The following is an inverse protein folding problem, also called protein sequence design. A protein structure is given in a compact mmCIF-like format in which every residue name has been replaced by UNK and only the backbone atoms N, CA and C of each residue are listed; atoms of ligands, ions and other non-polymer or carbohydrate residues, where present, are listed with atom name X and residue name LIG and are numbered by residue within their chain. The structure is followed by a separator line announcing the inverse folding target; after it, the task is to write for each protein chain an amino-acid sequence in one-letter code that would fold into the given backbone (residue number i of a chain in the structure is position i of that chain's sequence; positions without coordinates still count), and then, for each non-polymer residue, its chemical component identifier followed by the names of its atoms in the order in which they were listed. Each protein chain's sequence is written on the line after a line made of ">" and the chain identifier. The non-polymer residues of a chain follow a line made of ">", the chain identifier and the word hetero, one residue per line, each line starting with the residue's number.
data_IF_511713689631
#
_entry.id   IF_511713689631
#
_cell.length_a   1.000
_cell.length_b   1.000
_cell.length_c   1.000
_cell.angle_alpha   90.00
_cell.angle_beta   90.00
_cell.angle_gamma   90.00
#
_symmetry.space_group_name_H-M   'P 1'
#
loop_
_entity.id
_entity.type
_entity.pdbx_description
1 polymer ?
#
# COMPACT_ATOMS: atom_id res chain seq x y z
N UNK A 1 17.59 52.88 -78.99
CA UNK A 1 18.33 52.77 -77.82
C UNK A 1 17.44 51.10 -77.43
N UNK A 2 18.09 50.18 -78.11
CA UNK A 2 19.20 49.20 -77.16
C UNK A 2 18.15 48.35 -76.58
N UNK A 3 18.27 47.18 -76.53
CA UNK A 3 19.03 45.48 -76.96
C UNK A 3 18.06 44.34 -77.08
N UNK A 4 18.20 44.02 -78.00
CA UNK A 4 18.17 42.09 -78.36
C UNK A 4 16.70 41.49 -77.20
N UNK A 5 16.31 40.10 -77.67
CA UNK A 5 16.73 39.53 -78.35
C UNK A 5 15.84 37.85 -78.29
N UNK A 6 15.24 37.39 -78.89
CA UNK A 6 15.28 35.48 -79.24
C UNK A 6 14.59 34.55 -78.50
N UNK A 7 13.65 34.16 -79.24
CA UNK A 7 13.84 32.84 -79.32
C UNK A 7 14.02 31.69 -78.72
N UNK A 8 13.11 30.21 -78.47
CA UNK A 8 13.03 29.36 -77.95
C UNK A 8 12.00 28.74 -77.40
N UNK A 9 11.16 28.10 -77.55
CA UNK A 9 11.53 26.35 -78.21
C UNK A 9 10.81 25.59 -77.63
N UNK A 10 9.38 25.13 -77.88
CA UNK A 10 8.55 23.79 -77.11
C UNK A 10 8.93 22.50 -77.25
N UNK A 11 9.75 21.83 -76.21
CA UNK A 11 9.68 20.71 -76.24
C UNK A 11 9.13 19.89 -74.99
N UNK A 12 8.28 19.12 -75.32
CA UNK A 12 7.46 17.81 -74.48
C UNK A 12 8.07 16.69 -73.90
N UNK A 13 8.16 16.44 -72.48
CA UNK A 13 8.67 15.66 -71.87
C UNK A 13 7.66 14.71 -71.01
N UNK A 14 7.37 13.67 -71.94
CA UNK A 14 6.75 12.42 -70.84
C UNK A 14 7.57 12.23 -69.56
N UNK A 15 6.63 12.64 -68.19
CA UNK A 15 7.35 12.31 -67.46
C UNK A 15 6.28 10.86 -67.21
N UNK A 16 7.45 9.66 -67.56
CA UNK A 16 7.11 8.92 -66.65
C UNK A 16 6.94 8.19 -65.03
N UNK A 17 5.61 8.31 -64.56
CA UNK A 17 5.64 7.68 -63.05
C UNK A 17 5.99 6.63 -62.44
N UNK A 18 7.42 6.53 -61.99
CA UNK A 18 7.47 5.81 -60.98
C UNK A 18 7.37 5.58 -59.80
N UNK A 19 6.31 4.96 -59.58
CA UNK A 19 5.72 4.31 -58.36
C UNK A 19 6.85 3.49 -57.40
N UNK A 20 7.26 4.25 -56.63
CA UNK A 20 8.09 3.68 -55.71
C UNK A 20 7.87 3.31 -54.26
N UNK A 21 7.50 2.33 -54.53
CA UNK A 21 6.66 1.63 -52.76
C UNK A 21 7.45 2.11 -51.49
N UNK A 22 6.67 2.86 -50.72
CA UNK A 22 7.17 3.11 -49.71
C UNK A 22 6.74 2.32 -48.80
N UNK A 23 7.89 1.22 -48.80
CA UNK A 23 7.77 0.37 -47.48
C UNK A 23 7.58 1.14 -46.19
N UNK A 24 6.60 1.17 -45.26
CA UNK A 24 6.53 1.81 -44.00
C UNK A 24 7.03 1.42 -43.24
N UNK A 25 8.05 0.92 -42.46
CA UNK A 25 9.19 0.88 -41.93
C UNK A 25 8.38 1.16 -39.83
N UNK A 26 7.46 0.10 -39.74
CA UNK A 26 6.46 0.37 -38.63
C UNK A 26 8.12 0.76 -37.16
N UNK A 27 7.75 1.88 -36.45
CA UNK A 27 8.52 2.23 -35.36
C UNK A 27 8.21 1.00 -34.46
N UNK A 28 9.52 0.66 -34.48
CA UNK A 28 9.60 -0.46 -33.17
C UNK A 28 9.91 -0.13 -31.42
N UNK A 29 8.94 -0.65 -30.98
CA UNK A 29 8.57 0.01 -29.73
C UNK A 29 9.90 -0.25 -29.03
N UNK A 30 10.41 0.24 -28.24
CA UNK A 30 11.42 -0.40 -27.04
C UNK A 30 10.71 -1.50 -26.75
N UNK A 31 11.70 -2.28 -26.34
CA UNK A 31 10.83 -3.28 -24.98
C UNK A 31 10.79 -2.40 -23.46
N UNK A 32 9.89 -3.26 -22.75
CA UNK A 32 9.29 -2.87 -21.88
C UNK A 32 9.76 -3.69 -20.57
N UNK A 33 10.12 -4.98 -21.08
CA UNK A 33 11.02 -5.89 -20.11
C UNK A 33 11.29 -7.14 -20.79
N UNK A 34 11.71 -8.24 -20.02
CA UNK A 34 12.36 -9.41 -20.70
C UNK A 34 11.90 -11.00 -19.80
N UNK A 35 11.74 -11.96 -20.60
CA UNK A 35 11.67 -13.00 -19.35
C UNK A 35 13.12 -13.74 -18.90
N UNK A 36 12.56 -13.83 -17.61
CA UNK A 36 14.25 -14.19 -16.90
C UNK A 36 14.24 -15.97 -16.80
N UNK A 37 12.93 -16.74 -16.68
CA UNK A 37 12.70 -17.85 -16.27
C UNK A 37 10.78 -17.87 -17.00
N UNK A 38 10.49 -19.63 -17.62
CA UNK A 38 9.59 -19.60 -18.13
C UNK A 38 9.90 -21.38 -17.62
N UNK A 39 8.55 -22.21 -17.31
CA UNK A 39 8.26 -23.80 -17.45
C UNK A 39 7.10 -23.83 -17.94
N UNK A 40 6.48 -24.95 -18.58
CA UNK A 40 5.52 -25.04 -19.45
C UNK A 40 5.37 -24.02 -20.66
N UNK A 41 4.01 -23.91 -21.17
CA UNK A 41 3.57 -24.10 -22.24
C UNK A 41 3.11 -22.19 -21.74
N UNK A 42 3.80 -21.22 -23.24
CA UNK A 42 3.33 -19.89 -22.78
C UNK A 42 4.07 -19.31 -23.74
N UNK A 43 3.44 -17.88 -23.95
CA UNK A 43 3.15 -17.12 -24.98
C UNK A 43 3.01 -15.61 -25.10
N UNK A 44 3.82 -14.76 -25.80
CA UNK A 44 3.92 -13.49 -25.65
C UNK A 44 3.00 -12.94 -27.27
N UNK A 45 2.35 -12.02 -26.93
CA UNK A 45 1.33 -12.13 -28.67
C UNK A 45 1.20 -10.45 -28.58
N UNK A 46 1.89 -9.57 -29.89
CA UNK A 46 1.72 -8.53 -30.18
C UNK A 46 0.63 -7.96 -30.88
N UNK A 47 -0.35 -6.92 -31.23
CA UNK A 47 -1.21 -6.77 -31.80
C UNK A 47 -1.35 -7.14 -32.66
N UNK A 48 -2.01 -8.31 -33.66
CA UNK A 48 -2.22 -8.20 -34.82
C UNK A 48 -0.73 -9.12 -35.42
N UNK A 49 0.09 -9.72 -34.61
CA UNK A 49 1.06 -10.59 -35.08
C UNK A 49 1.27 -11.63 -34.52
N UNK A 50 2.07 -12.62 -34.73
CA UNK A 50 1.84 -14.20 -34.43
C UNK A 50 2.78 -14.33 -33.02
N UNK A 51 1.66 -15.40 -32.50
CA UNK A 51 2.80 -15.58 -31.06
C UNK A 51 4.05 -16.16 -30.60
N UNK A 52 4.89 -15.23 -29.95
CA UNK A 52 6.13 -15.78 -29.74
C UNK A 52 6.29 -16.47 -28.15
N UNK A 53 7.11 -18.01 -28.25
CA UNK A 53 6.76 -18.97 -27.11
C UNK A 53 7.65 -18.06 -25.58
N UNK A 54 7.41 -18.05 -24.78
CA UNK A 54 7.63 -17.42 -23.75
C UNK A 54 9.52 -17.76 -22.70
N UNK A 55 9.70 -17.37 -23.97
CA UNK A 55 11.69 -18.31 -23.66
C UNK A 55 12.08 -17.17 -22.61
N UNK A 56 13.20 -17.46 -21.85
CA UNK A 56 14.30 -16.66 -21.53
C UNK A 56 14.79 -15.92 -22.38
N UNK A 57 14.72 -15.02 -22.31
CA UNK A 57 15.48 -13.37 -23.23
C UNK A 57 14.41 -13.66 -23.51
N UNK A 58 13.16 -13.72 -23.88
CA UNK A 58 12.36 -13.09 -24.90
C UNK A 58 12.31 -11.60 -24.27
N UNK A 59 11.94 -10.90 -24.84
CA UNK A 59 11.82 -8.96 -24.87
C UNK A 59 10.26 -9.24 -25.04
N UNK A 60 9.77 -8.14 -24.09
CA UNK A 60 8.18 -8.48 -24.15
C UNK A 60 8.42 -6.48 -24.57
N UNK A 61 6.84 -6.09 -24.95
CA UNK A 61 6.76 -4.62 -25.50
C UNK A 61 5.36 -4.06 -24.85
N UNK A 62 5.04 -2.99 -24.82
CA UNK A 62 3.93 -2.32 -25.09
C UNK A 62 2.83 -2.86 -25.83
N UNK A 63 1.61 -3.44 -25.07
CA UNK A 63 0.49 -3.61 -26.02
C UNK A 63 0.54 -5.23 -25.94
N UNK A 64 1.84 -5.61 -25.69
CA UNK A 64 2.06 -7.23 -25.32
C UNK A 64 0.85 -8.00 -24.77
N UNK A 65 0.10 -9.01 -25.31
CA UNK A 65 -0.39 -10.29 -23.96
C UNK A 65 0.75 -11.20 -23.75
N UNK A 66 1.02 -11.36 -22.57
CA UNK A 66 1.54 -12.84 -21.83
C UNK A 66 0.44 -13.45 -21.37
N UNK A 67 0.57 -14.78 -21.76
CA UNK A 67 -0.17 -15.82 -21.47
C UNK A 67 0.10 -17.44 -21.20
N UNK A 68 0.09 -18.09 -19.97
CA UNK A 68 0.47 -19.22 -19.45
C UNK A 68 -0.54 -20.02 -19.51
N UNK A 69 0.02 -21.40 -20.24
CA UNK A 69 -0.81 -22.40 -19.56
C UNK A 69 -1.42 -23.47 -18.43
N UNK A 70 -2.61 -23.85 -18.32
CA UNK A 70 -2.77 -24.32 -17.04
C UNK A 70 -1.90 -25.20 -16.27
N UNK A 71 -0.53 -25.53 -16.69
CA UNK A 71 0.75 -25.99 -15.95
C UNK A 71 2.17 -24.81 -15.99
N UNK A 72 1.36 -23.75 -16.84
CA UNK A 72 2.94 -22.79 -17.24
C UNK A 72 2.81 -21.73 -16.11
N UNK A 73 3.95 -21.96 -16.13
CA UNK A 73 4.59 -19.98 -15.51
C UNK A 73 5.50 -20.03 -16.25
N UNK A 74 5.94 -18.03 -15.49
CA UNK A 74 6.77 -17.15 -16.42
C UNK A 74 7.04 -15.99 -14.96
N UNK A 75 8.62 -15.96 -15.47
CA UNK A 75 9.35 -15.13 -14.36
C UNK A 75 9.54 -13.57 -15.25
N UNK A 76 8.95 -12.40 -15.06
CA UNK A 76 9.69 -11.55 -16.16
C UNK A 76 9.85 -10.70 -15.29
N UNK A 77 11.41 -9.66 -15.64
CA UNK A 77 11.12 -8.55 -14.98
C UNK A 77 11.10 -7.40 -16.31
N UNK A 78 10.75 -6.22 -15.37
CA UNK A 78 10.24 -4.12 -16.41
C UNK A 78 11.79 -4.27 -16.43
N UNK A 79 11.90 -3.03 -17.24
CA UNK A 79 13.36 -2.11 -17.11
C UNK A 79 13.41 -1.21 -15.86
N UNK A 80 12.40 -1.19 -15.04
CA UNK A 80 12.24 -0.38 -13.58
C UNK A 80 12.69 -1.08 -12.66
N UNK A 81 12.95 -2.45 -12.95
CA UNK A 81 13.10 -3.61 -11.65
C UNK A 81 11.99 -4.21 -11.30
N UNK A 82 11.22 -4.10 -11.23
CA UNK A 82 10.09 -4.85 -11.17
C UNK A 82 9.51 -6.13 -11.61
N UNK A 83 9.76 -7.27 -11.09
CA UNK A 83 9.74 -8.55 -10.93
C UNK A 83 8.35 -9.38 -10.79
N UNK A 84 8.01 -9.88 -11.41
CA UNK A 84 6.41 -10.61 -11.67
C UNK A 84 6.72 -12.04 -12.11
N UNK A 85 5.97 -13.34 -11.26
CA UNK A 85 5.91 -14.61 -11.37
C UNK A 85 4.27 -14.60 -11.93
N UNK A 86 3.89 -15.14 -12.97
CA UNK A 86 2.54 -15.42 -14.10
C UNK A 86 2.88 -16.56 -13.42
N UNK A 87 1.39 -16.78 -12.67
CA UNK A 87 0.71 -18.18 -12.47
C UNK A 87 0.04 -18.77 -13.56
N UNK A 88 -0.33 -20.18 -13.53
CA UNK A 88 -0.58 -20.78 -14.62
C UNK A 88 -1.96 -20.48 -14.70
N UNK A 89 -2.45 -20.41 -16.23
CA UNK A 89 -3.98 -19.68 -16.70
C UNK A 89 -3.96 -18.58 -16.76
N UNK A 90 -2.74 -18.19 -16.27
CA UNK A 90 -2.74 -16.30 -16.92
C UNK A 90 -3.05 -15.51 -18.13
N UNK A 91 -3.46 -14.91 -17.98
CA UNK A 91 -3.66 -13.71 -19.12
C UNK A 91 -3.35 -12.45 -19.27
N UNK A 92 -2.28 -11.89 -19.46
CA UNK A 92 -2.19 -10.29 -18.76
C UNK A 92 -1.76 -9.69 -20.13
N UNK A 93 -2.26 -8.07 -20.10
CA UNK A 93 -1.56 -7.33 -21.46
C UNK A 93 -0.53 -6.23 -20.55
N UNK A 94 0.15 -5.87 -21.30
CA UNK A 94 0.84 -4.61 -20.80
C UNK A 94 0.52 -3.45 -21.92
N UNK A 95 -0.60 -2.23 -21.18
CA UNK A 95 -1.23 -1.37 -21.74
C UNK A 95 -0.39 -0.22 -21.79
N UNK A 96 -0.08 0.14 -20.64
CA UNK A 96 1.18 1.10 -20.87
C UNK A 96 2.36 0.88 -20.28
N UNK A 97 3.57 1.44 -20.59
CA UNK A 97 4.67 1.41 -19.84
C UNK A 97 5.61 2.37 -19.78
N UNK A 98 5.68 3.62 -19.00
CA UNK A 98 6.69 4.77 -19.06
C UNK A 98 7.61 4.47 -17.97
N UNK A 99 9.18 4.14 -18.21
CA UNK A 99 10.26 4.06 -16.89
C UNK A 99 11.18 4.97 -17.95
N UNK A 100 11.62 6.40 -17.22
CA UNK A 100 12.67 6.81 -17.24
C UNK A 100 13.31 6.62 -15.70
N UNK A 101 14.37 6.90 -15.28
CA UNK A 101 14.79 7.08 -14.25
C UNK A 101 14.60 8.98 -13.30
N UNK A 102 13.91 8.77 -12.76
CA UNK A 102 13.98 10.18 -11.99
C UNK A 102 12.50 10.97 -12.47
N UNK A 103 11.54 10.50 -13.76
CA UNK A 103 11.09 11.15 -14.61
C UNK A 103 9.97 11.25 -13.50
N UNK A 104 8.77 11.92 -13.02
CA UNK A 104 7.62 12.41 -12.66
C UNK A 104 6.56 11.81 -13.51
N UNK A 105 6.48 11.71 -14.87
CA UNK A 105 5.58 11.04 -15.22
C UNK A 105 5.61 9.53 -16.14
N UNK A 106 6.36 8.79 -15.30
CA UNK A 106 6.50 7.04 -14.89
C UNK A 106 5.18 6.73 -14.94
N UNK A 107 4.71 5.79 -15.59
CA UNK A 107 3.39 5.16 -15.52
C UNK A 107 3.98 3.22 -16.07
N UNK A 108 3.06 2.67 -15.31
CA UNK A 108 2.99 1.27 -15.82
C UNK A 108 1.17 1.15 -15.23
N UNK A 109 0.47 0.79 -16.67
CA UNK A 109 -0.70 -0.01 -16.25
C UNK A 109 -0.78 -1.40 -17.36
N UNK A 110 -0.92 -2.36 -16.03
CA UNK A 110 -1.37 -3.75 -16.69
C UNK A 110 -2.61 -3.98 -16.58
N UNK A 111 -3.43 -4.83 -17.78
CA UNK A 111 -4.86 -5.51 -17.23
C UNK A 111 -4.66 -7.31 -17.22
N UNK A 112 -5.15 -7.81 -16.32
CA UNK A 112 -5.00 -9.64 -15.79
C UNK A 112 -6.55 -9.70 -15.71
N UNK A 113 -6.68 -10.49 -17.14
CA UNK A 113 -8.07 -11.27 -17.29
C UNK A 113 -8.35 -12.39 -16.90
N UNK A 114 -6.97 -13.39 -16.36
CA UNK A 114 -7.32 -14.57 -15.56
C UNK A 114 -6.26 -14.94 -15.21
N UNK A 115 -6.14 -15.88 -14.49
CA UNK A 115 -4.85 -16.36 -13.88
C UNK A 115 -4.21 -15.91 -12.59
N UNK A 116 -3.47 -14.91 -12.55
CA UNK A 116 -2.62 -14.56 -11.33
C UNK A 116 -1.10 -14.05 -11.65
N UNK A 117 -0.89 -13.45 -10.44
CA UNK A 117 0.61 -13.21 -10.43
C UNK A 117 1.01 -12.64 -9.19
N UNK A 118 2.42 -12.97 -9.03
CA UNK A 118 2.88 -12.05 -7.96
C UNK A 118 3.69 -11.17 -7.98
N UNK A 119 4.31 -9.69 -7.62
CA UNK A 119 4.51 -8.86 -7.95
C UNK A 119 6.11 -8.39 -7.04
N UNK A 120 7.01 -8.36 -7.21
CA UNK A 120 7.71 -7.17 -6.52
C UNK A 120 8.69 -6.24 -7.07
N UNK A 121 7.83 -5.08 -7.23
CA UNK A 121 7.60 -3.68 -7.63
C UNK A 121 9.08 -2.76 -7.59
N UNK A 122 9.37 -2.58 -8.45
CA UNK A 122 10.69 -1.90 -8.85
C UNK A 122 10.23 -0.23 -8.34
N UNK A 123 10.94 1.31 -9.33
CA UNK A 123 11.25 2.45 -9.41
C UNK A 123 10.42 2.87 -9.31
N UNK A 124 8.78 2.46 -10.10
CA UNK A 124 7.69 3.37 -10.64
C UNK A 124 7.16 3.43 -9.31
N UNK A 125 6.69 2.53 -8.66
CA UNK A 125 5.84 2.22 -7.69
C UNK A 125 6.32 2.75 -6.81
N UNK A 126 7.88 2.69 -6.24
CA UNK A 126 8.23 3.60 -5.36
C UNK A 126 8.09 4.94 -5.61
N UNK A 127 8.32 5.75 -6.41
CA UNK A 127 8.87 7.22 -7.16
C UNK A 127 8.04 7.91 -6.91
N UNK A 128 6.74 7.24 -7.37
CA UNK A 128 5.59 8.04 -8.09
C UNK A 128 4.54 6.84 -7.43
N UNK A 129 3.92 7.02 -6.52
CA UNK A 129 2.91 6.13 -5.76
C UNK A 129 1.59 6.86 -6.98
N UNK A 130 1.04 6.07 -7.27
CA UNK A 130 -0.19 5.92 -8.10
C UNK A 130 0.20 5.91 -9.74
N UNK A 131 1.54 5.77 -10.37
CA UNK A 131 2.48 5.14 -11.12
C UNK A 131 2.03 4.37 -12.06
N UNK A 132 2.16 2.78 -11.23
CA UNK A 132 1.82 1.70 -11.17
C UNK A 132 0.47 1.35 -10.93
N UNK A 133 -0.26 0.41 -11.74
CA UNK A 133 -1.74 -0.10 -11.98
C UNK A 133 -1.97 -1.15 -12.40
N UNK A 134 -2.86 -1.96 -11.60
CA UNK A 134 -3.65 -3.53 -12.08
C UNK A 134 -4.99 -3.14 -12.34
N UNK A 135 -5.74 -3.20 -13.51
CA UNK A 135 -6.47 -3.22 -13.91
C UNK A 135 -7.46 -4.76 -14.22
N UNK A 136 -8.16 -5.29 -13.54
CA UNK A 136 -8.95 -6.26 -13.86
C UNK A 136 -10.52 -6.38 -13.92
N UNK A 137 -11.47 -7.30 -14.41
CA UNK A 137 -12.62 -7.16 -14.26
C UNK A 137 -13.60 -6.75 -13.44
N UNK A 138 -12.59 -7.10 -11.74
CA UNK A 138 -13.85 -6.73 -10.69
C UNK A 138 -13.25 -5.12 -10.30
N UNK A 139 -11.42 -4.61 -10.53
CA UNK A 139 -11.30 -3.74 -9.97
C UNK A 139 -9.92 -3.56 -10.52
N UNK A 140 -9.29 -1.93 -10.17
CA UNK A 140 -8.27 -1.33 -10.22
C UNK A 140 -7.34 -1.52 -9.17
N UNK A 141 -6.44 -1.80 -9.18
CA UNK A 141 -5.25 -2.45 -8.15
C UNK A 141 -4.16 -0.93 -8.28
N UNK A 142 -4.65 -0.01 -6.97
CA UNK A 142 -3.07 0.80 -7.33
C UNK A 142 -2.33 0.42 -6.18
N UNK A 143 -0.88 0.12 -7.11
CA UNK A 143 0.54 -0.45 -6.84
C UNK A 143 1.30 0.63 -5.51
N UNK A 144 1.81 0.72 -4.51
CA UNK A 144 2.57 1.67 -3.77
C UNK A 144 4.10 1.05 -2.80
N UNK A 145 4.80 0.48 -3.95
CA UNK A 145 5.91 0.04 -3.11
C UNK A 145 5.90 -1.25 -2.92
N UNK A 146 4.77 -2.30 -3.05
CA UNK A 146 4.83 -3.68 -2.75
C UNK A 146 5.24 -5.08 -3.31
N UNK A 147 5.45 -5.99 -2.22
CA UNK A 147 5.20 -7.12 -2.42
C UNK A 147 4.01 -7.76 -2.71
N UNK A 148 3.37 -8.18 -3.71
CA UNK A 148 1.87 -8.43 -3.90
C UNK A 148 1.82 -9.93 -4.80
N UNK A 149 0.69 -10.26 -3.85
CA UNK A 149 0.01 -11.21 -4.52
C UNK A 149 -1.41 -10.90 -5.16
N UNK A 150 -1.62 -11.18 -6.63
CA UNK A 150 -2.89 -11.26 -7.29
C UNK A 150 -3.82 -12.08 -7.81
N UNK A 151 -4.55 -12.14 -7.68
CA UNK A 151 -5.70 -13.80 -8.37
C UNK A 151 -6.67 -13.36 -8.39
N UNK A 152 -7.09 -13.31 -9.66
CA UNK A 152 -8.49 -13.33 -10.36
C UNK A 152 -9.08 -14.78 -10.74
N UNK A 153 -9.72 -14.86 -9.40
CA UNK A 153 -10.71 -16.33 -9.45
C UNK A 153 -12.19 -16.41 -10.17
N UNK A 154 -12.44 -17.16 -11.15
CA UNK A 154 -13.63 -17.40 -12.36
C UNK A 154 -14.13 -18.71 -11.81
N UNK A 155 -13.89 -19.33 -10.87
CA UNK A 155 -14.75 -20.83 -10.44
C UNK A 155 -13.54 -21.78 -10.07
N UNK A 156 -12.21 -21.26 -9.99
CA UNK A 156 -11.07 -22.45 -10.42
C UNK A 156 -10.52 -22.45 -8.87
N UNK A 157 -10.53 -21.53 -8.19
CA UNK A 157 -9.68 -21.18 -7.18
C UNK A 157 -10.48 -22.21 -5.70
N UNK A 158 -11.62 -22.75 -5.41
CA UNK A 158 -11.71 -23.33 -4.58
C UNK A 158 -11.41 -25.01 -4.97
N UNK A 159 -11.34 -25.19 -5.81
CA UNK A 159 -10.59 -26.60 -6.32
C UNK A 159 -9.08 -26.36 -6.21
N UNK A 160 -8.46 -25.51 -6.18
CA UNK A 160 -7.08 -25.22 -5.82
C UNK A 160 -7.10 -25.11 -4.23
N UNK A 161 -7.71 -24.58 -3.22
CA UNK A 161 -7.49 -24.81 -2.10
C UNK A 161 -8.12 -26.07 -1.94
N UNK A 162 -8.88 -26.43 -2.33
CA UNK A 162 -9.36 -27.84 -1.96
C UNK A 162 -7.96 -28.94 -1.83
N UNK A 163 -7.07 -28.88 -3.17
CA UNK A 163 -5.96 -29.51 -3.14
C UNK A 163 -4.79 -29.37 -1.51
N UNK A 164 -5.34 -28.12 -1.33
CA UNK A 164 -3.80 -27.75 -0.02
C UNK A 164 -4.49 -28.43 1.36
N UNK A 165 -3.83 -29.63 1.95
CA UNK A 165 -3.92 -30.00 3.37
C UNK A 165 -3.92 -29.33 4.42
N UNK A 166 -3.32 -27.86 3.92
CA UNK A 166 -3.48 -27.03 5.78
C UNK A 166 -4.74 -26.44 5.81
N UNK A 167 -4.99 -26.13 7.12
CA UNK A 167 -6.02 -25.13 7.36
C UNK A 167 -5.84 -23.57 6.72
N UNK A 168 -6.35 -22.86 6.28
CA UNK A 168 -6.46 -21.16 6.52
C UNK A 168 -6.26 -20.62 7.46
N UNK A 169 -5.50 -19.92 7.78
CA UNK A 169 -5.10 -18.79 8.90
C UNK A 169 -5.63 -17.95 9.05
N UNK A 170 -6.11 -17.35 9.99
CA UNK A 170 -6.87 -16.22 10.03
C UNK A 170 -6.18 -14.88 9.41
N UNK A 171 -6.97 -13.96 8.83
CA UNK A 171 -6.47 -12.98 8.29
C UNK A 171 -6.57 -11.43 8.95
N UNK A 172 -5.47 -11.58 9.93
CA UNK A 172 -5.32 -10.84 11.06
C UNK A 172 -5.03 -9.35 10.66
N UNK A 173 -5.79 -7.94 10.37
CA UNK A 173 -5.22 -6.57 10.86
C UNK A 173 -4.09 -6.15 11.26
N UNK A 174 -3.22 -5.98 11.00
CA UNK A 174 -2.22 -5.91 12.22
C UNK A 174 -1.83 -4.23 12.60
N UNK A 175 -2.41 -3.62 11.61
CA UNK A 175 -2.46 -2.01 11.72
C UNK A 175 -2.91 -1.32 13.05
N UNK A 176 -1.94 -1.41 13.66
CA UNK A 176 -2.84 -0.37 14.95
C UNK A 176 -4.24 1.04 14.19
N UNK A 177 -3.26 2.01 13.12
CA UNK A 177 -4.00 2.83 12.69
C UNK A 177 -3.47 2.69 10.77
N UNK A 178 -4.51 3.49 10.45
CA UNK A 178 -4.16 4.19 9.00
C UNK A 178 -4.27 5.44 9.19
N UNK A 179 -3.54 6.18 8.10
CA UNK A 179 -3.37 7.27 7.73
C UNK A 179 -4.75 8.33 6.83
N UNK A 180 -5.49 8.73 7.40
CA UNK A 180 -6.57 9.77 6.96
C UNK A 180 -7.05 11.10 6.61
N UNK A 181 -6.22 11.25 5.91
CA UNK A 181 -5.87 12.46 5.28
C UNK A 181 -4.43 12.86 5.44
N UNK A 182 -3.54 13.32 4.10
CA UNK A 182 -2.10 13.67 4.57
C UNK A 182 -2.13 15.03 3.79
N UNK A 183 -1.30 15.96 4.44
CA UNK A 183 -0.30 16.91 3.42
C UNK A 183 0.64 16.94 3.82
N UNK A 184 1.86 17.43 2.87
CA UNK A 184 3.24 17.11 2.85
C UNK A 184 3.56 16.06 3.11
N UNK A 185 4.71 15.56 3.33
CA UNK A 185 5.82 14.21 3.31
C UNK A 185 5.41 13.64 4.84
N UNK A 186 5.00 12.69 4.80
CA UNK A 186 4.91 11.49 5.90
C UNK A 186 5.29 10.43 5.89
N UNK A 187 6.16 9.75 6.62
CA UNK A 187 7.02 8.54 7.15
C UNK A 187 6.64 7.84 8.51
N UNK A 188 7.19 6.27 7.96
CA UNK A 188 7.22 5.78 9.20
C UNK A 188 8.57 4.97 9.27
N UNK A 189 9.20 4.67 10.33
CA UNK A 189 10.31 3.98 11.00
C UNK A 189 9.71 2.83 11.23
N UNK A 190 10.18 1.49 11.41
CA UNK A 190 9.61 0.43 12.21
C UNK A 190 10.76 -0.20 13.14
N UNK A 191 10.64 -0.64 13.98
CA UNK A 191 11.58 -1.39 14.69
C UNK A 191 12.70 -1.88 14.53
N UNK A 192 13.04 -2.10 13.28
CA UNK A 192 14.27 -2.41 12.69
C UNK A 192 15.03 -1.16 11.78
N UNK A 193 14.40 0.07 12.45
CA UNK A 193 15.43 0.92 11.56
C UNK A 193 14.16 1.63 9.88
N UNK A 194 13.76 0.26 9.08
CA UNK A 194 13.43 0.75 7.81
C UNK A 194 12.34 1.55 7.66
N UNK A 195 12.42 2.50 6.95
CA UNK A 195 11.72 3.85 6.69
C UNK A 195 11.05 3.49 5.93
N UNK A 196 9.25 3.68 5.60
CA UNK A 196 8.66 3.75 4.69
C UNK A 196 7.69 4.96 4.38
N UNK A 197 7.15 5.14 3.36
CA UNK A 197 6.69 6.59 3.35
C UNK A 197 4.85 6.24 3.37
N UNK A 198 4.31 7.04 4.17
CA UNK A 198 2.86 6.76 4.67
C UNK A 198 2.10 7.93 3.28
N UNK A 199 1.08 7.36 2.98
CA UNK A 199 0.05 7.83 1.97
C UNK A 199 -1.07 7.57 2.99
N UNK A 200 -2.56 8.33 2.28
CA UNK A 200 -3.35 7.94 2.34
C UNK A 200 -4.04 6.54 2.21
N UNK A 201 -4.69 6.05 3.35
CA UNK A 201 -4.90 4.42 3.08
C UNK A 201 -3.54 3.65 4.28
N UNK A 202 -2.60 4.21 4.43
CA UNK A 202 -1.28 3.55 4.33
C UNK A 202 -1.36 2.96 5.99
N UNK A 203 -0.81 1.66 6.33
CA UNK A 203 -0.74 1.30 7.60
C UNK A 203 0.46 1.86 8.51
N UNK A 204 0.17 2.13 9.88
CA UNK A 204 0.76 2.35 11.07
C UNK A 204 0.86 1.09 11.95
N UNK A 205 1.85 0.47 12.60
CA UNK A 205 1.92 -0.87 13.04
C UNK A 205 2.52 -0.44 14.31
N UNK A 206 2.34 -1.98 15.64
CA UNK A 206 2.83 -1.88 17.16
C UNK A 206 4.39 -1.10 16.65
N UNK A 207 5.39 -0.20 17.27
CA UNK A 207 6.56 -0.18 17.56
C UNK A 207 6.72 0.97 16.46
N UNK A 208 5.84 1.34 15.32
CA UNK A 208 6.48 2.26 14.47
C UNK A 208 6.40 3.48 15.08
N UNK A 209 7.50 4.44 14.67
CA UNK A 209 7.58 6.03 14.42
C UNK A 209 7.29 6.36 13.46
N UNK A 210 6.06 7.79 13.84
CA UNK A 210 5.62 8.24 12.57
C UNK A 210 6.29 9.85 12.57
N UNK A 211 6.99 10.04 11.63
CA UNK A 211 7.86 11.75 11.35
C UNK A 211 6.98 12.36 10.13
N UNK A 212 6.52 13.59 10.75
CA UNK A 212 6.43 14.36 9.39
C UNK A 212 7.16 15.24 9.20
N UNK A 213 6.94 15.82 8.04
CA UNK A 213 7.78 17.08 7.78
C UNK A 213 7.71 18.45 8.46
N UNK A 214 8.30 19.39 8.02
CA UNK A 214 8.19 20.79 8.64
C UNK A 214 6.69 21.35 8.15
N UNK A 215 6.30 20.99 6.90
CA UNK A 215 4.83 21.75 6.79
C UNK A 215 3.88 20.64 6.36
N UNK A 216 4.02 19.31 6.97
CA UNK A 216 3.19 18.10 7.16
C UNK A 216 2.17 18.08 8.02
N UNK A 217 0.93 17.42 7.87
CA UNK A 217 0.15 16.94 8.47
C UNK A 217 -0.67 15.82 8.52
N UNK A 218 -0.99 15.43 9.36
CA UNK A 218 -1.62 14.05 9.27
C UNK A 218 -2.48 13.56 10.07
N UNK A 219 -3.89 12.66 9.69
CA UNK A 219 -4.40 12.15 10.47
C UNK A 219 -4.21 10.73 10.80
N UNK A 220 -4.64 9.90 11.97
CA UNK A 220 -4.28 8.91 11.99
C UNK A 220 -5.33 8.23 12.27
N UNK A 221 -6.44 7.28 11.82
CA UNK A 221 -7.31 6.46 12.44
C UNK A 221 -7.15 5.50 12.84
N UNK A 222 -7.44 4.77 13.73
CA UNK A 222 -7.16 3.61 15.29
C UNK A 222 -7.90 2.73 14.91
N UNK A 223 -8.40 1.11 15.05
CA UNK A 223 -9.06 0.16 15.27
C UNK A 223 -10.00 1.09 15.69
N UNK A 224 -9.48 1.24 17.24
CA UNK A 224 -10.51 1.50 18.71
C UNK A 224 -11.27 2.89 18.08
N UNK A 225 -11.38 3.11 17.10
CA UNK A 225 -12.09 4.64 17.02
C UNK A 225 -11.20 5.71 17.55
N UNK A 226 -10.03 5.40 18.25
CA UNK A 226 -9.39 7.01 18.62
C UNK A 226 -9.16 7.51 17.30
N UNK A 227 -8.44 9.20 17.42
CA UNK A 227 -7.90 9.84 16.09
C UNK A 227 -7.16 10.26 16.64
N UNK A 228 -5.96 10.98 15.73
CA UNK A 228 -4.82 11.63 16.55
C UNK A 228 -4.40 12.45 14.95
N UNK A 229 -4.10 13.97 15.04
CA UNK A 229 -4.09 14.84 13.79
C UNK A 229 -2.37 14.79 14.38
N UNK A 230 -1.51 14.68 13.50
CA UNK A 230 -0.10 14.74 13.59
C UNK A 230 0.44 16.29 12.93
N UNK A 231 0.73 17.13 13.68
CA UNK A 231 1.33 18.26 13.26
C UNK A 231 2.62 18.58 12.42
N UNK A 232 2.92 19.65 12.12
CA UNK A 232 4.66 19.99 11.34
C UNK A 232 5.62 18.94 12.30
N UNK A 233 6.71 18.85 11.52
CA UNK A 233 7.46 18.22 12.19
C UNK A 233 7.68 17.12 13.44
N UNK A 234 6.76 16.63 13.67
CA UNK A 234 6.73 15.67 14.32
C UNK A 234 6.93 14.22 14.06
N UNK A 235 7.44 13.99 15.66
CA UNK A 235 8.38 12.58 15.83
C UNK A 235 6.74 11.56 16.75
N UNK A 236 6.56 10.54 16.69
CA UNK A 236 5.28 10.17 17.16
C UNK A 236 5.50 8.56 17.13
N UNK A 237 5.71 8.20 17.91
CA UNK A 237 4.93 6.59 18.03
C UNK A 237 4.28 5.82 18.80
N UNK A 238 3.97 4.97 18.34
CA UNK A 238 2.76 3.57 18.75
C UNK A 238 3.56 2.18 19.57
N UNK A 239 3.75 2.85 20.61
CA UNK A 239 4.28 2.02 22.16
C UNK A 239 3.81 0.61 22.15
N UNK A 240 2.58 0.73 21.86
CA UNK A 240 2.03 -0.66 21.98
C UNK A 240 0.42 -0.43 22.03
N UNK A 241 -0.43 -0.93 20.67
CA UNK A 241 -1.51 -0.71 20.17
C UNK A 241 -1.97 -2.71 20.58
N UNK A 242 -3.01 -2.97 21.56
CA UNK A 242 -3.87 -3.92 21.41
C UNK A 242 -5.47 -3.79 21.28
N UNK A 243 -6.13 -4.14 20.51
CA UNK A 243 -7.52 -4.25 20.70
C UNK A 243 -8.46 -5.19 20.06
N UNK A 244 -9.20 -5.80 20.38
CA UNK A 244 -10.36 -6.48 20.00
C UNK A 244 -11.56 -5.83 20.56
N UNK A 245 -12.21 -6.11 19.55
CA UNK A 245 -13.51 -4.86 19.49
C UNK A 245 -15.01 -6.04 20.24
N UNK A 246 -14.29 -7.14 20.52
CA UNK A 246 -15.35 -8.42 21.63
C UNK A 246 -14.94 -8.07 23.17
N UNK A 247 -13.56 -7.54 23.11
CA UNK A 247 -13.42 -7.50 24.76
C UNK A 247 -12.57 -6.22 24.90
N UNK A 248 -13.13 -4.97 24.47
CA UNK A 248 -12.11 -3.48 24.37
C UNK A 248 -11.52 -3.10 25.72
N UNK A 249 -12.57 -3.67 26.94
CA UNK A 249 -11.73 -3.46 28.27
C UNK A 249 -10.30 -4.17 28.75
N UNK A 250 -9.80 -4.78 27.88
CA UNK A 250 -8.34 -5.82 27.65
C UNK A 250 -7.64 -4.79 26.90
N UNK A 251 -7.98 -4.17 26.05
CA UNK A 251 -7.57 -3.47 24.97
C UNK A 251 -6.03 -2.63 25.57
N UNK A 252 -5.37 -2.19 25.09
CA UNK A 252 -4.03 -0.90 25.60
C UNK A 252 -3.86 -0.62 24.04
N UNK A 253 -4.07 1.36 24.66
CA UNK A 253 -3.28 2.28 23.86
C UNK A 253 -2.33 2.93 24.31
N UNK A 254 -0.85 3.10 24.03
CA UNK A 254 0.16 3.32 24.71
C UNK A 254 0.73 4.18 23.67
N UNK A 255 1.20 5.34 23.58
CA UNK A 255 1.82 6.43 22.62
C UNK A 255 2.63 6.91 23.22
N UNK A 256 4.15 7.95 22.25
CA UNK A 256 4.60 8.57 22.49
C UNK A 256 4.83 9.59 21.75
N UNK A 257 4.48 10.92 22.45
CA UNK A 257 5.54 12.11 21.28
C UNK A 257 6.32 12.65 21.78
N UNK A 258 7.69 12.15 21.28
CA UNK A 258 8.45 12.76 20.97
C UNK A 258 9.56 14.29 20.87
N UNK A 259 8.73 14.87 19.66
CA UNK A 259 8.40 16.25 19.65
C UNK A 259 7.26 16.72 18.89
N UNK A 260 7.51 18.19 18.83
CA UNK A 260 6.03 18.66 17.46
C UNK A 260 5.16 18.38 18.05
N UNK A 261 3.75 18.31 17.52
CA UNK A 261 2.45 18.86 18.45
C UNK A 261 1.64 17.55 17.51
N UNK A 262 0.68 17.20 18.44
CA UNK A 262 -0.71 16.53 18.01
C UNK A 262 -2.18 16.48 19.11
N UNK A 263 -2.93 16.63 18.02
CA UNK A 263 -4.50 16.36 18.47
C UNK A 263 -5.15 15.18 18.77
N UNK A 264 -5.33 14.32 19.66
CA UNK A 264 -5.94 13.44 20.02
C UNK A 264 -7.15 13.04 20.65
N UNK A 265 -8.05 12.14 19.61
CA UNK A 265 -9.33 12.34 20.44
C UNK A 265 -9.34 10.63 20.78
N UNK A 266 -9.66 9.82 22.23
CA UNK A 266 -9.41 8.37 22.42
C UNK A 266 -11.10 7.99 22.37
N UNK A 267 -10.91 6.66 22.05
CA UNK A 267 -12.02 5.92 21.24
C UNK A 267 -12.49 4.77 22.56
N UNK A 268 -12.47 3.64 21.87
CA UNK A 268 -13.61 2.59 22.89
C UNK A 268 -12.66 1.84 23.70
N UNK A 269 -11.26 2.07 23.35
CA UNK A 269 -10.10 1.05 25.06
C UNK A 269 -10.61 2.38 26.37
N UNK A 270 -10.29 3.27 25.84
CA UNK A 270 -10.54 4.20 26.69
C UNK A 270 -12.00 4.31 27.16
N UNK A 271 -12.82 4.73 26.65
CA UNK A 271 -14.44 4.18 27.07
C UNK A 271 -14.34 3.10 27.98
N UNK A 272 -14.25 1.93 27.81
CA UNK A 272 -13.98 0.50 28.26
C UNK A 272 -13.14 0.77 29.73
N UNK A 273 -11.53 0.98 29.36
CA UNK A 273 -11.02 0.82 30.74
C UNK A 273 -10.15 2.18 30.77
N UNK A 274 -9.86 3.34 31.03
CA UNK A 274 -8.81 4.68 30.57
C UNK A 274 -7.85 4.27 31.35
N UNK A 275 -7.62 3.30 32.01
CA UNK A 275 -6.20 2.37 32.43
C UNK A 275 -5.15 2.64 31.87
N UNK A 276 -5.68 1.68 30.29
CA UNK A 276 -5.36 0.89 29.65
C UNK A 276 -4.57 2.30 28.28
N UNK A 277 -5.04 3.46 28.56
CA UNK A 277 -4.78 4.45 27.47
C UNK A 277 -3.59 5.59 28.05
N UNK A 278 -2.67 5.84 27.35
CA UNK A 278 -1.87 6.70 28.27
C UNK A 278 -0.60 7.23 26.72
N UNK A 279 -0.21 8.55 26.91
CA UNK A 279 0.47 8.92 26.34
C UNK A 279 1.76 9.77 27.26
N UNK A 280 3.06 9.33 26.77
CA UNK A 280 4.38 9.78 27.14
C UNK A 280 4.60 11.07 26.57
N UNK A 281 5.30 11.71 26.94
CA UNK A 281 6.30 12.89 26.28
C UNK A 281 7.38 13.03 27.06
N UNK A 282 8.47 13.86 26.84
CA UNK A 282 9.80 14.04 26.95
C UNK A 282 9.58 14.77 28.60
N UNK A 283 8.68 15.29 29.25
CA UNK A 283 8.54 16.02 30.25
C UNK A 283 7.42 15.55 31.18
N UNK A 284 6.23 14.61 30.61
CA UNK A 284 5.19 13.91 31.31
C UNK A 284 4.90 12.47 30.66
N UNK A 285 3.79 12.08 31.63
CA UNK A 285 3.33 10.80 31.50
C UNK A 285 1.58 11.30 31.38
N UNK A 286 0.78 10.81 30.87
CA UNK A 286 -0.77 11.74 30.38
C UNK A 286 -1.67 10.29 30.55
N UNK A 287 -2.58 10.14 31.76
CA UNK A 287 -3.60 9.34 32.14
C UNK A 287 -5.08 10.26 31.16
N UNK A 288 -5.63 9.36 30.90
CA UNK A 288 -6.56 9.98 30.12
C UNK A 288 -7.91 9.46 30.90
N UNK A 289 -9.55 10.41 30.36
CA UNK A 289 -10.80 9.56 30.81
C UNK A 289 -11.68 9.90 29.95
N UNK A 290 -11.98 9.07 28.73
CA UNK A 290 -12.60 9.69 27.74
C UNK A 290 -12.08 10.90 27.28
N UNK A 291 -11.27 11.43 26.22
CA UNK A 291 -10.74 12.70 26.40
C UNK A 291 -10.60 13.20 25.13
N UNK A 292 -10.45 14.39 24.87
CA UNK A 292 -9.62 15.28 23.25
C UNK A 292 -8.53 16.09 24.21
N UNK A 293 -7.47 15.73 23.79
CA UNK A 293 -6.61 16.76 24.31
C UNK A 293 -5.69 16.96 22.92
N UNK A 294 -4.63 18.43 23.45
CA UNK A 294 -3.75 18.80 22.52
C UNK A 294 -2.57 18.90 23.15
N UNK A 295 -1.61 18.68 22.45
CA UNK A 295 0.23 18.28 22.97
C UNK A 295 1.05 18.82 22.00
N UNK A 296 1.61 19.54 22.76
CA UNK A 296 2.90 20.18 21.60
C UNK A 296 4.15 20.35 22.91
N UNK A 297 5.45 19.76 21.89
CA UNK A 297 6.36 19.77 23.16
C UNK A 297 7.75 19.65 21.68
N UNK A 298 8.68 21.22 22.30
CA UNK A 298 9.36 21.57 21.82
C UNK A 298 10.54 21.85 23.17
N UNK A 299 10.43 22.76 23.31
CA UNK A 299 11.49 23.07 24.31
C UNK A 299 10.92 22.88 26.00
N UNK A 300 9.84 23.26 25.73
CA UNK A 300 8.67 22.52 26.64
C UNK A 300 7.27 21.63 26.00
N UNK A 301 6.73 21.01 26.88
CA UNK A 301 5.46 20.50 26.64
C UNK A 301 4.41 21.63 27.15
N UNK A 302 3.34 21.89 26.39
CA UNK A 302 2.28 22.13 26.56
C UNK A 302 1.07 20.78 26.35
N UNK A 303 0.26 21.20 27.36
CA UNK A 303 -0.89 19.74 27.17
C UNK A 303 -2.43 21.05 27.41
N UNK A 304 -3.26 20.84 26.72
CA UNK A 304 -4.55 21.44 26.81
C UNK A 304 -5.11 20.22 26.48
N UNK A 305 -6.86 20.34 27.43
CA UNK A 305 -7.70 19.45 27.17
C UNK A 305 -8.92 19.89 26.60
N UNK A 306 -10.00 19.93 25.57
CA UNK A 306 -10.91 20.31 25.37
C UNK A 306 -12.25 19.63 25.39
N UNK A 307 -11.80 18.31 25.63
CA UNK A 307 -13.19 17.25 25.83
C UNK A 307 -12.55 16.76 27.06
N UNK A 308 -13.13 16.39 28.28
CA UNK A 308 -13.13 15.21 29.34
C UNK A 308 -11.98 15.91 30.03
N UNK A 309 -11.70 14.83 30.73
CA UNK A 309 -10.16 15.10 31.99
C UNK A 309 -9.33 14.45 31.28
N UNK A 310 -7.67 14.62 31.71
CA UNK A 310 -6.34 14.20 31.77
C UNK A 310 -6.01 14.02 32.85
N UNK A 311 -5.16 13.37 33.22
CA UNK A 311 -4.34 13.33 34.46
C UNK A 311 -2.81 13.78 33.76
N UNK A 312 -1.71 14.77 34.27
CA UNK A 312 -0.83 14.80 33.96
C UNK A 312 0.39 14.99 35.17
N UNK A 313 1.38 13.59 34.77
CA UNK A 313 2.53 13.72 35.98
C UNK A 313 3.86 13.45 35.14
N UNK A 314 4.19 15.12 35.85
CA UNK A 314 5.27 15.43 35.51
C UNK A 314 6.70 14.79 35.65
N UNK A 315 7.17 13.97 34.43
CA UNK A 315 8.44 13.19 34.49
C UNK A 315 9.99 13.50 34.70
N UNK A 316 10.36 14.47 36.22
CA UNK A 316 11.62 14.81 36.41
C UNK A 316 10.95 16.04 37.64
N UNK A 317 11.93 16.27 38.52
CA UNK A 317 12.20 17.73 39.83
C UNK A 317 12.22 18.83 39.19
N UNK A 318 11.27 19.41 38.50
CA UNK A 318 11.15 20.65 38.55
C UNK A 318 11.36 21.44 39.34
N UNK A 319 12.06 22.56 39.46
CA UNK A 319 12.56 23.88 40.51
C UNK A 319 12.67 23.37 42.11
N UNK A 320 12.32 24.26 42.18
CA UNK A 320 13.02 24.54 44.29
C UNK A 320 11.80 23.99 45.04
N UNK A 321 11.04 23.14 44.46
CA UNK A 321 10.02 22.48 45.25
C UNK A 321 9.39 21.67 44.97
N UNK A 322 10.65 20.19 44.62
CA UNK A 322 10.10 19.02 43.75
C UNK A 322 8.53 18.80 43.31
N UNK A 323 7.95 19.55 42.32
CA UNK A 323 6.41 19.22 42.01
C UNK A 323 6.53 17.97 41.27
N UNK A 324 6.44 16.72 41.47
CA UNK A 324 6.57 15.57 40.61
C UNK A 324 4.64 15.54 40.92
N UNK A 325 3.78 16.30 41.70
CA UNK A 325 2.63 16.41 42.02
C UNK A 325 1.30 15.57 40.36
N UNK A 326 0.68 14.97 40.57
CA UNK A 326 -0.07 14.69 39.33
C UNK A 326 -1.11 16.14 39.44
N UNK A 327 -1.38 16.58 38.22
CA UNK A 327 -2.24 17.44 37.75
C UNK A 327 -3.33 17.13 37.22
N UNK A 328 -4.59 17.72 37.47
CA UNK A 328 -5.97 16.54 36.97
C UNK A 328 -6.33 17.93 36.04
N UNK A 329 -6.71 18.16 34.63
CA UNK A 329 -6.85 18.91 33.66
C UNK A 329 -8.17 18.75 33.67
N UNK A 330 -9.46 19.56 33.86
CA UNK A 330 -10.69 19.25 32.92
C UNK A 330 -10.40 20.31 31.26
N UNK A 331 -11.68 20.10 30.73
CA UNK A 331 -11.97 20.89 29.44
C UNK A 331 -11.71 21.94 29.87
N UNK A 332 -11.34 22.74 28.70
CA UNK A 332 -11.07 24.60 28.71
C UNK A 332 -9.93 24.47 29.72
N UNK A 333 -9.16 23.42 30.04
CA UNK A 333 -7.46 23.73 30.94
C UNK A 333 -5.95 23.35 30.21
N UNK A 334 -5.46 23.87 30.71
CA UNK A 334 -3.93 23.56 30.44
C UNK A 334 -2.74 23.89 31.10
N UNK A 335 -1.69 23.42 31.10
CA UNK A 335 -0.43 22.92 31.40
C UNK A 335 0.82 23.22 30.78
N UNK A 336 1.27 23.77 31.17
CA UNK A 336 2.96 23.91 30.48
C UNK A 336 4.18 23.17 31.26
N UNK A 337 4.67 22.93 31.08
CA UNK A 337 5.81 21.47 31.86
C UNK A 337 7.44 21.95 30.69
N UNK A 338 7.58 22.58 31.61
CA UNK A 338 9.13 22.54 31.16
C UNK A 338 10.50 22.23 32.38
N UNK A 339 11.73 22.48 31.99
CA UNK A 339 12.68 22.29 33.19
C UNK A 339 12.65 23.36 33.84
N UNK A 340 11.92 24.62 34.03
CA UNK A 340 12.11 25.72 34.93
C UNK A 340 10.58 25.40 35.74
N UNK A 341 10.28 24.80 35.53
CA UNK A 341 8.68 24.80 36.32
C UNK A 341 7.37 24.41 35.62
N UNK A 342 6.83 24.13 36.39
CA UNK A 342 4.77 24.55 35.57
C UNK A 342 4.28 25.60 35.73
N UNK A 343 3.09 25.68 34.61
CA UNK A 343 2.62 27.10 34.20
C UNK A 343 1.29 27.20 33.37
N UNK A 344 0.06 27.25 34.26
CA UNK A 344 -1.46 26.80 33.87
C UNK A 344 -1.47 27.49 32.69
N UNK A 345 -1.99 26.85 31.25
CA UNK A 345 -2.65 27.72 30.05
C UNK A 345 -4.12 27.48 30.22
N UNK A 346 -4.63 29.07 29.65
CA UNK A 346 -6.24 29.72 29.49
C UNK A 346 -6.75 29.50 28.41
N UNK A 347 -5.86 29.09 27.30
CA UNK A 347 -6.14 29.06 26.04
C UNK A 347 -5.74 27.85 25.12
N UNK A 348 -6.14 27.17 24.52
CA UNK A 348 -5.68 26.41 23.27
C UNK A 348 -4.42 27.09 22.24
N UNK A 349 -3.55 26.11 21.85
CA UNK A 349 -2.27 26.48 21.44
C UNK A 349 -2.47 25.70 20.36
N UNK A 350 -3.24 24.88 19.82
CA UNK A 350 -3.00 24.24 18.28
C UNK A 350 -4.15 24.56 17.53
N UNK A 351 -4.26 25.93 17.15
CA UNK A 351 -5.67 26.28 16.42
C UNK A 351 -6.09 25.92 15.17
N UNK A 352 -4.32 26.05 14.43
CA UNK A 352 -4.27 25.61 12.82
C UNK A 352 -3.88 24.05 12.66
N UNK A 353 -3.81 23.25 13.47
CA UNK A 353 -4.43 21.73 13.43
C UNK A 353 -5.46 21.36 13.37
N UNK A 354 -5.99 20.85 12.30
CA UNK A 354 -7.49 20.52 12.34
C UNK A 354 -7.79 19.28 13.73
N UNK A 355 -9.08 19.83 14.34
CA UNK A 355 -9.25 18.27 15.20
C UNK A 355 -9.76 17.11 14.53
N UNK A 356 -9.29 15.93 14.95
CA UNK A 356 -9.38 14.94 14.30
C UNK A 356 -10.80 14.09 14.11
N UNK A 357 -12.00 14.42 15.02
CA UNK A 357 -13.62 14.52 14.77
C UNK A 357 -13.66 14.85 14.11
N UNK A 358 -13.56 16.28 12.81
CA UNK A 358 -13.64 17.17 11.99
C UNK A 358 -13.43 16.45 10.42
N UNK A 359 -12.65 15.19 10.49
CA UNK A 359 -12.36 14.20 9.59
C UNK A 359 -13.19 13.30 9.72
N UNK A 360 -13.97 13.19 8.20
CA UNK A 360 -14.84 11.49 8.36
C UNK A 360 -13.92 10.50 7.67
N UNK A 361 -14.22 9.82 9.04
CA UNK A 361 -13.69 8.17 8.80
C UNK A 361 -14.75 7.04 9.20
N UNK A 362 -15.08 5.93 8.18
CA UNK A 362 -15.59 5.13 8.33
C UNK A 362 -14.54 4.24 9.08
N UNK A 363 -14.36 3.61 10.21
CA UNK A 363 -13.54 2.98 10.89
C UNK A 363 -13.83 1.80 10.83
N UNK A 364 -15.03 1.19 10.41
CA UNK A 364 -15.75 0.01 9.79
C UNK A 364 -14.84 -0.56 8.71
N UNK A 365 -15.35 0.44 7.95
CA UNK A 365 -14.60 -0.04 6.46
C UNK A 365 -13.30 0.14 6.23
N UNK A 366 -12.57 0.77 7.10
CA UNK A 366 -11.23 0.87 7.29
C UNK A 366 -10.23 -0.41 7.91
N UNK A 367 -11.19 -1.16 8.47
CA UNK A 367 -10.63 -2.33 9.34
C UNK A 367 -11.51 -3.37 9.28
N UNK A 368 -12.70 -3.49 9.08
CA UNK A 368 -13.62 -4.95 8.95
C UNK A 368 -12.69 -5.91 8.07
N UNK A 369 -13.32 -6.72 8.72
CA UNK A 369 -13.52 -7.87 7.74
C UNK A 369 -14.64 -9.31 7.85
N UNK A 370 -14.99 -9.79 7.12
CA UNK A 370 -16.23 -10.74 6.96
C UNK A 370 -15.66 -12.06 6.56
N UNK A 371 -16.74 -13.21 6.57
CA UNK A 371 -16.38 -14.54 6.27
C UNK A 371 -16.71 -13.93 4.56
N UNK A 372 -15.94 -14.83 4.05
CA UNK A 372 -15.64 -14.81 2.03
C UNK A 372 -16.57 -15.96 2.01
N UNK A 373 -17.27 -16.81 1.36
CA UNK A 373 -17.17 -18.16 0.26
C UNK A 373 -16.35 -18.38 -0.30
N UNK A 374 -15.63 -20.10 -0.28
CA UNK A 374 -14.29 -19.93 -0.71
C UNK A 374 -14.53 -20.20 -2.26
N UNK A 375 -15.43 -20.30 -3.50
CA UNK A 375 -16.32 -20.40 -4.03
C UNK A 375 -16.13 -19.12 -4.87
N UNK A 376 -16.20 -17.94 -4.12
CA UNK A 376 -16.22 -16.61 -3.95
C UNK A 376 -15.32 -15.93 -5.18
N UNK A 377 -16.16 -15.55 -6.66
CA UNK A 377 -15.39 -15.04 -7.93
C UNK A 377 -14.79 -13.60 -7.52
N UNK A 378 -13.76 -13.43 -7.90
CA UNK A 378 -13.46 -11.93 -7.83
C UNK A 378 -12.04 -11.96 -7.61
N UNK A 379 -11.30 -10.57 -7.80
CA UNK A 379 -10.20 -10.54 -7.49
C UNK A 379 -9.71 -10.51 -5.76
N UNK A 380 -8.67 -11.76 -5.78
CA UNK A 380 -8.01 -12.22 -4.61
C UNK A 380 -6.59 -11.02 -4.35
N UNK A 381 -6.20 -10.18 -3.61
CA UNK A 381 -5.12 -9.64 -3.34
C UNK A 381 -4.72 -10.01 -1.91
N UNK A 382 -3.11 -10.21 -1.72
CA UNK A 382 -2.68 -10.78 -0.74
C UNK A 382 -0.95 -9.39 -0.88
N UNK A 383 -1.34 -8.49 0.76
CA UNK A 383 -0.24 -7.59 0.39
C UNK A 383 1.19 -8.28 1.42
N UNK A 384 2.45 -8.71 0.86
CA UNK A 384 3.45 -9.60 1.69
C UNK A 384 4.12 -7.89 2.46
N UNK A 385 4.18 -6.87 1.13
CA UNK A 385 5.28 -5.97 1.89
C UNK A 385 4.21 -4.37 0.93
N UNK A 386 4.52 -3.34 1.78
CA UNK A 386 4.27 -2.35 0.91
C UNK A 386 2.45 -2.21 1.96
N UNK A 387 1.81 -1.40 0.49
CA UNK A 387 0.78 -0.40 0.57
C UNK A 387 -0.22 -1.06 -1.11
N UNK A 388 -1.17 -1.61 -0.66
CA UNK A 388 -2.31 -1.45 -2.09
C UNK A 388 -3.49 -0.94 -1.59
N UNK A 389 -4.02 -0.45 -2.90
CA UNK A 389 -5.33 0.20 -3.16
C UNK A 389 -6.25 -0.63 -3.77
N UNK A 390 -7.54 -1.05 -3.51
CA UNK A 390 -8.57 -1.62 -4.43
C UNK A 390 -9.49 -0.43 -4.92
N UNK A 391 -9.81 -0.11 -5.93
CA UNK A 391 -10.72 0.56 -6.00
C UNK A 391 -11.57 0.25 -7.12
N UNK A 392 -12.95 -0.40 -6.60
CA UNK A 392 -14.08 -0.90 -7.60
C UNK A 392 -14.92 0.33 -8.04
N UNK A 393 -16.12 0.15 -8.56
CA UNK A 393 -17.13 0.88 -9.12
C UNK A 393 -17.85 1.60 -7.55
N UNK A 394 -17.52 0.85 -6.35
CA UNK A 394 -18.87 1.32 -5.58
C UNK A 394 -17.81 2.08 -4.18
N UNK A 395 -16.79 0.98 -3.93
CA UNK A 395 -15.93 1.40 -2.73
C UNK A 395 -14.18 1.30 -3.15
N UNK A 396 -13.49 1.60 -2.30
CA UNK A 396 -12.10 1.96 -1.84
C UNK A 396 -11.94 0.86 -0.50
N UNK A 397 -10.88 0.13 -0.96
CA UNK A 397 -10.09 -0.95 0.06
C UNK A 397 -8.86 -0.96 0.17
N UNK A 398 -8.19 -0.24 1.25
CA UNK A 398 -7.03 -0.59 1.68
C UNK A 398 -6.03 -1.36 2.45
N UNK A 399 -5.05 -1.73 1.58
CA UNK A 399 -4.52 -2.83 1.90
C UNK A 399 -2.96 -2.23 2.75
N UNK A 400 -2.68 -3.36 4.18
CA UNK A 400 -1.19 -3.15 4.60
C UNK A 400 -0.84 -4.71 4.18
N UNK A 401 0.80 -4.39 4.62
CA UNK A 401 1.39 -5.66 4.53
C UNK A 401 0.67 -6.50 5.80
N UNK A 402 0.81 -7.71 5.48
CA UNK A 402 0.17 -8.95 5.98
C UNK A 402 -1.57 -8.99 5.88
N UNK A 403 -2.06 -7.96 5.24
CA UNK A 403 -3.75 -8.55 4.52
C UNK A 403 -4.20 -8.78 3.49
N UNK A 404 -4.84 -9.57 3.58
CA UNK A 404 -5.81 -9.74 2.23
C UNK A 404 -6.97 -9.22 2.28
N UNK A 405 -7.17 -8.51 0.72
CA UNK A 405 -8.71 -8.10 0.67
C UNK A 405 -9.34 -8.99 -0.91
N UNK A 406 -10.03 -8.59 -0.88
CA UNK A 406 -11.21 -9.10 -2.07
C UNK A 406 -12.00 -8.05 -2.51
N UNK A 407 -12.26 -8.00 -4.25
CA UNK A 407 -13.12 -7.46 -4.29
C UNK A 407 -13.96 -8.21 -5.54
N UNK A 408 -15.35 -8.13 -5.30
CA UNK A 408 -16.56 -9.11 -6.34
C UNK A 408 -16.80 -8.41 -7.71
N UNK A 409 -17.57 -9.44 -8.36
CA UNK A 409 -17.70 -8.42 -9.40
C UNK A 409 -19.15 -7.98 -9.41
N UNK A 410 -19.65 -7.71 -8.06
CA UNK A 410 -20.41 -6.82 -8.08
C UNK A 410 -19.83 -5.15 -7.44
N UNK A 411 -18.95 -5.15 -7.74
CA UNK A 411 -18.23 -3.85 -6.62
C UNK A 411 -17.80 -3.68 -4.97
N UNK A 412 -18.74 -5.08 -4.77
CA UNK A 412 -18.59 -4.96 -2.89
C UNK A 412 -16.62 -5.49 -3.23
N UNK A 413 -16.25 -5.10 -1.94
CA UNK A 413 -14.66 -5.62 -1.40
C UNK A 413 -14.69 -5.59 0.46
N UNK A 414 -13.77 -6.86 0.18
CA UNK A 414 -13.91 -7.40 1.94
C UNK A 414 -12.60 -7.47 2.53
N UNK A 415 -12.07 -7.38 3.21
CA UNK A 415 -11.18 -8.01 4.47
C UNK A 415 -11.73 -9.93 4.53
N UNK A 416 -11.11 -11.06 4.10
CA UNK A 416 -11.80 -12.36 4.13
C UNK A 416 -11.17 -11.87 5.96
N UNK A 417 -12.19 -13.17 6.67
CA UNK A 417 -11.58 -13.60 8.13
C UNK A 417 -10.17 -14.50 7.70
N UNK A 418 -10.27 -15.26 7.10
CA UNK A 418 -9.58 -16.64 6.69
C UNK A 418 -8.96 -16.18 5.41
N UNK A 419 -7.27 -16.52 5.41
CA UNK A 419 -6.83 -16.64 4.21
C UNK A 419 -6.67 -17.16 3.43
N UNK A 420 -6.80 -16.83 2.23
CA UNK A 420 -7.92 -18.37 1.02
C UNK A 420 -6.17 -19.52 0.72
N UNK A 421 -6.32 -20.29 0.51
CA UNK A 421 -5.39 -21.18 0.85
C UNK A 421 -4.76 -21.53 -0.76
N UNK A 422 -4.94 -21.25 -1.68
CA UNK A 422 -4.60 -20.72 -3.05
C UNK A 422 -3.35 -20.29 -3.17
N UNK A 423 -3.93 -18.66 -2.09
CA UNK A 423 -3.14 -17.66 -1.99
C UNK A 423 -1.54 -17.63 -0.86
N UNK A 424 -1.68 -18.42 0.01
CA UNK A 424 -1.23 -18.72 1.35
C UNK A 424 0.06 -19.67 0.79
N UNK A 425 -0.67 -20.73 -0.22
CA UNK A 425 0.49 -22.22 -0.67
C UNK A 425 0.92 -21.74 -1.92
N UNK A 426 0.87 -20.96 -2.47
CA UNK A 426 1.41 -20.73 -3.95
C UNK A 426 2.42 -20.97 -4.37
N UNK A 427 2.66 -22.32 -4.75
CA UNK A 427 3.83 -22.86 -5.55
C UNK A 427 4.69 -22.39 -6.25
N UNK A 428 4.25 -21.49 -7.00
CA UNK A 428 5.31 -21.01 -8.13
C UNK A 428 6.01 -20.73 -7.81
N UNK A 429 7.44 -20.30 -8.82
CA UNK A 429 8.55 -19.88 -7.66
C UNK A 429 8.41 -18.25 -7.45
N UNK A 430 9.12 -17.77 -6.48
CA UNK A 430 8.81 -16.45 -6.10
C UNK A 430 9.45 -15.74 -7.71
N UNK A 431 9.41 -14.27 -7.61
CA UNK A 431 9.61 -13.28 -8.65
C UNK A 431 10.83 -13.34 -8.23
N UNK A 432 12.01 -13.34 -6.88
CA UNK A 432 13.22 -13.30 -6.64
C UNK A 432 14.17 -14.52 -6.83
N UNK A 433 13.73 -15.51 -6.94
CA UNK A 433 14.12 -16.96 -6.60
C UNK A 433 15.40 -17.15 -7.69
N UNK A 434 16.30 -17.24 -6.81
CA UNK A 434 17.73 -17.68 -7.33
C UNK A 434 17.86 -18.83 -8.24
N UNK A 435 17.24 -19.63 -7.67
CA UNK A 435 16.62 -21.26 -8.63
C UNK A 435 15.69 -21.22 -8.76
N UNK A 436 14.70 -20.88 -9.61
CA UNK A 436 13.23 -20.83 -9.86
C UNK A 436 13.10 -22.68 -10.43
N UNK A 437 13.97 -22.98 -11.52
CA UNK A 437 13.78 -24.89 -11.45
C UNK A 437 13.97 -25.59 -10.39
N UNK A 438 14.62 -25.60 -9.38
CA UNK A 438 14.74 -26.17 -8.37
C UNK A 438 13.05 -26.26 -7.84
N UNK A 439 12.72 -24.86 -7.26
CA UNK A 439 11.23 -24.43 -6.70
C UNK A 439 10.14 -25.27 -7.22
N UNK A 440 10.00 -25.40 -8.85
CA UNK A 440 9.17 -25.86 -9.49
C UNK A 440 9.76 -27.41 -9.51
N UNK A 441 10.64 -28.26 -9.75
CA UNK A 441 10.59 -29.53 -9.47
C UNK A 441 10.05 -30.14 -7.76
N UNK A 442 10.58 -29.28 -6.83
CA UNK A 442 9.63 -29.72 -5.57
C UNK A 442 8.09 -29.43 -5.53
N UNK A 443 7.49 -28.37 -5.94
CA UNK A 443 6.09 -28.33 -6.33
C UNK A 443 5.32 -29.25 -6.61
N UNK A 444 6.49 -30.23 -7.63
CA UNK A 444 5.47 -30.94 -8.36
C UNK A 444 5.53 -32.85 -7.76
N UNK A 445 6.51 -32.43 -7.05
CA UNK A 445 7.32 -33.61 -6.15
C UNK A 445 5.98 -34.10 -5.03
N UNK A 446 5.46 -32.72 -5.00
CA UNK A 446 4.53 -32.76 -3.28
C UNK A 446 2.92 -33.01 -3.94
N UNK A 447 2.55 -33.16 -5.30
CA UNK A 447 1.29 -33.27 -6.03
C UNK A 447 1.48 -34.56 -6.64
N UNK A 448 2.12 -35.36 -6.52
CA UNK A 448 2.23 -36.69 -6.59
C UNK A 448 2.43 -37.52 -5.40
N UNK A 449 0.54 -37.88 -4.99
CA UNK A 449 0.70 -38.15 -3.98
C UNK A 449 1.25 -39.65 -3.75
N UNK A 450 1.78 -40.08 -2.52
CA UNK A 450 2.66 -41.02 -2.02
C UNK A 450 2.22 -42.38 -2.33
N UNK A 451 1.29 -42.48 -3.74
CA UNK A 451 0.48 -43.70 -4.16
C UNK A 451 0.46 -44.35 -5.77
N UNK A 452 1.82 -44.24 -5.86
CA UNK A 452 2.12 -45.01 -7.28
C UNK A 452 3.90 -45.59 -7.09
N UNK A 453 3.85 -46.80 -6.07
CA UNK A 453 5.20 -47.47 -6.51
C UNK A 453 5.08 -48.77 -5.89
N UNK A 454 3.96 -49.91 -5.83
CA UNK A 454 4.53 -51.06 -6.56
C UNK A 454 2.84 -51.83 -7.25
#
# INVERSE_FOLDING_TARGET
>A
MNFLRSRGGIAGLAAGLLMHGVLSAQPVTAPVGQVEFARGAGYAQSPGQNARILGKGLEFREGDTLSTSDSGSAIIRMQDGTRMTLRPGTDMVIDSYRFRENAPDNNMLLSLFSGGLRAITGLISKNAPDAARLRTKTATVGIRGTDFDARLCQGECAAESARVPQQARANTVQASAKLVGVRGEIQALDAAGQRRRLVDGAAVYPGDTVETSPAAQGVLAFRDDSRLTLGAATRFKVDSFVFDAGNPSEGRFLMSLLRGSMRALTGLIGKANNRNVGFTTPTATIGIRGTGLDVSCDEACNFFTWLGTIEVEPTGSFGTAGQTALQTLQAGQGLSVSSTGMRALSAPFLEDLPRPDSVPVNTEQLFSSAALPADEQGLYVFVRDGHIEITTSSETLQLGKGETGFAALNGATVRPLLMPLFLEFDRTPKPDSANPLLQSILSETTNRSANVCR
#
